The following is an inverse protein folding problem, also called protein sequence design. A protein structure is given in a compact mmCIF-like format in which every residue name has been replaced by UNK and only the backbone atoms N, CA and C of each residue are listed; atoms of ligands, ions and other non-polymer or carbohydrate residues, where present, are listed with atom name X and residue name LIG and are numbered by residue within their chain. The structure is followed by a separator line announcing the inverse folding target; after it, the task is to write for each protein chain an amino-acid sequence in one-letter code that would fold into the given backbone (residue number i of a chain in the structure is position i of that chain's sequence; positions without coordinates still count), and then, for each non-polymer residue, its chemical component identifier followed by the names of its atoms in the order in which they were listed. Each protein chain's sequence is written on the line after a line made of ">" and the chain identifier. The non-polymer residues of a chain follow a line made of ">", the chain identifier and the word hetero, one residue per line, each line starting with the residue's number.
data_IF_629152427504
#
_entry.id   IF_629152427504
#
_cell.length_a   1.000
_cell.length_b   1.000
_cell.length_c   1.000
_cell.angle_alpha   90.00
_cell.angle_beta   90.00
_cell.angle_gamma   90.00
#
_symmetry.space_group_name_H-M   'P 1'
#
loop_
_entity.id
_entity.type
_entity.pdbx_description
1 polymer ?
#
# COMPACT_ATOMS: atom_id res chain seq x y z
N UNK A 1 -31.36 -8.78 71.83
CA UNK A 1 -30.44 -10.24 72.29
C UNK A 1 -30.34 -10.57 70.46
N UNK A 2 -28.65 -10.40 70.26
CA UNK A 2 -28.42 -10.61 68.99
C UNK A 2 -28.34 -12.42 69.12
N UNK A 3 -29.11 -13.40 68.22
CA UNK A 3 -28.78 -14.80 68.41
C UNK A 3 -27.88 -15.25 67.54
N UNK A 4 -26.97 -14.53 66.88
CA UNK A 4 -26.10 -15.03 66.37
C UNK A 4 -24.71 -15.79 67.02
N UNK A 5 -24.82 -17.45 66.85
CA UNK A 5 -23.21 -18.33 66.99
C UNK A 5 -22.48 -17.80 66.51
N UNK A 6 -21.06 -17.54 67.39
CA UNK A 6 -19.86 -17.55 66.84
C UNK A 6 -19.64 -19.08 66.40
N UNK A 7 -18.53 -19.12 65.15
CA UNK A 7 -17.79 -20.63 64.81
C UNK A 7 -18.03 -21.45 66.51
N UNK A 8 -17.54 -20.70 67.64
CA UNK A 8 -17.47 -21.79 68.99
C UNK A 8 -18.75 -22.34 69.45
N UNK A 9 -19.71 -21.46 68.83
CA UNK A 9 -21.58 -21.62 69.24
C UNK A 9 -21.71 -21.17 70.32
N UNK A 10 -20.94 -19.91 70.69
CA UNK A 10 -21.36 -19.06 71.62
C UNK A 10 -22.39 -17.87 71.10
N UNK A 11 -23.39 -17.53 71.67
CA UNK A 11 -24.20 -16.20 71.25
C UNK A 11 -23.90 -15.03 71.40
N UNK A 12 -23.35 -14.56 70.76
CA UNK A 12 -23.17 -13.02 70.69
C UNK A 12 -23.76 -12.10 72.17
N UNK A 13 -23.44 -12.08 72.63
CA UNK A 13 -23.35 -10.77 74.12
C UNK A 13 -23.15 -9.54 73.66
N UNK A 14 -24.20 -8.86 73.07
CA UNK A 14 -24.27 -7.48 73.19
C UNK A 14 -25.49 -6.84 74.13
N UNK A 15 -24.62 -5.79 74.53
CA UNK A 15 -25.55 -5.02 75.41
C UNK A 15 -26.59 -4.39 74.93
N UNK A 16 -27.77 -3.43 75.31
CA UNK A 16 -28.67 -3.22 74.22
C UNK A 16 -28.30 -1.75 73.94
N UNK A 17 -27.47 -1.19 73.75
CA UNK A 17 -27.56 0.05 73.20
C UNK A 17 -26.23 0.60 72.09
N UNK A 18 -26.40 -0.95 71.38
CA UNK A 18 -25.59 -1.18 69.70
C UNK A 18 -26.92 -1.69 69.05
N UNK A 19 -27.04 -1.18 67.92
CA UNK A 19 -28.27 -1.50 67.35
C UNK A 19 -27.25 -2.72 66.20
N UNK A 20 -26.01 -3.12 65.95
CA UNK A 20 -25.25 -3.83 65.36
C UNK A 20 -24.17 -4.50 65.89
N UNK A 21 -24.18 -6.33 66.34
CA UNK A 21 -23.28 -6.67 67.15
C UNK A 21 -21.44 -6.62 66.05
N UNK A 22 -20.78 -6.88 66.32
CA UNK A 22 -19.44 -6.90 66.31
C UNK A 22 -19.21 -7.84 64.90
N UNK A 23 -19.98 -9.34 65.22
CA UNK A 23 -20.13 -9.74 64.40
C UNK A 23 -20.59 -9.76 62.81
N UNK A 24 -21.80 -9.15 63.15
CA UNK A 24 -22.86 -8.76 62.26
C UNK A 24 -22.16 -7.64 61.36
N UNK A 25 -21.50 -6.79 61.70
CA UNK A 25 -20.61 -5.51 61.14
C UNK A 25 -19.05 -6.09 60.65
N UNK A 26 -18.65 -7.33 61.07
CA UNK A 26 -17.83 -8.08 59.85
C UNK A 26 -18.42 -8.78 58.82
N UNK A 27 -19.55 -9.37 59.07
CA UNK A 27 -20.35 -10.18 58.34
C UNK A 27 -21.09 -9.15 56.69
N UNK A 28 -21.33 -8.16 57.64
CA UNK A 28 -21.39 -7.34 56.29
C UNK A 28 -20.71 -6.36 55.27
N UNK A 29 -19.16 -6.35 56.00
CA UNK A 29 -18.01 -5.88 55.29
C UNK A 29 -17.56 -6.75 54.62
N UNK A 30 -17.83 -7.85 55.12
CA UNK A 30 -17.10 -9.41 53.85
C UNK A 30 -17.72 -9.26 52.77
N UNK A 31 -19.13 -9.26 52.90
CA UNK A 31 -20.09 -9.20 51.84
C UNK A 31 -20.03 -7.94 50.72
N UNK A 32 -19.55 -7.08 51.48
CA UNK A 32 -19.45 -5.67 50.62
C UNK A 32 -18.14 -6.11 49.96
N UNK A 33 -17.07 -6.26 50.46
CA UNK A 33 -15.64 -6.65 49.95
C UNK A 33 -15.53 -8.43 48.54
N UNK A 34 -16.46 -8.47 49.19
CA UNK A 34 -17.02 -10.27 48.02
C UNK A 34 -17.55 -9.53 47.12
N UNK A 35 -18.50 -8.73 47.21
CA UNK A 35 -19.26 -7.78 45.56
C UNK A 35 -18.85 -7.04 45.03
N UNK A 36 -17.71 -5.81 45.51
CA UNK A 36 -16.52 -5.55 45.26
C UNK A 36 -14.98 -6.58 44.29
N UNK A 37 -14.81 -7.65 44.80
CA UNK A 37 -14.08 -8.14 43.73
C UNK A 37 -15.10 -8.97 42.52
N UNK A 38 -16.21 -9.41 43.07
CA UNK A 38 -16.81 -9.66 42.09
C UNK A 38 -17.25 -8.78 41.23
N UNK A 39 -17.42 -7.58 41.29
CA UNK A 39 -17.53 -6.61 39.86
C UNK A 39 -16.28 -6.07 39.33
N UNK A 40 -15.14 -6.22 40.83
CA UNK A 40 -13.67 -6.05 39.90
C UNK A 40 -13.08 -7.63 39.22
N UNK A 41 -13.65 -8.69 39.19
CA UNK A 41 -13.37 -9.82 38.58
C UNK A 41 -14.23 -9.82 37.31
N UNK A 42 -15.19 -8.99 37.05
CA UNK A 42 -16.44 -8.93 36.11
C UNK A 42 -15.86 -7.91 35.35
N UNK A 43 -15.26 -6.68 35.37
CA UNK A 43 -14.52 -5.76 34.60
C UNK A 43 -13.63 -5.96 34.37
N UNK A 44 -12.48 -6.90 35.12
CA UNK A 44 -11.48 -7.55 34.35
C UNK A 44 -11.07 -8.19 33.15
N UNK A 45 -12.54 -9.39 32.90
CA UNK A 45 -12.64 -9.84 32.36
C UNK A 45 -13.25 -9.58 30.82
N UNK A 46 -14.59 -8.17 31.34
CA UNK A 46 -14.98 -7.55 30.09
C UNK A 46 -13.74 -6.69 29.47
N UNK A 47 -12.53 -6.53 30.26
CA UNK A 47 -11.23 -5.56 29.23
C UNK A 47 -10.31 -6.61 28.67
N UNK A 48 -10.19 -7.92 29.74
CA UNK A 48 -9.53 -8.79 28.88
C UNK A 48 -10.24 -9.26 27.48
N UNK A 49 -11.08 -9.04 26.95
CA UNK A 49 -11.99 -9.87 26.03
C UNK A 49 -11.55 -8.47 25.14
N UNK A 50 -11.88 -7.37 25.74
CA UNK A 50 -11.58 -5.84 24.67
C UNK A 50 -10.30 -6.06 23.80
N UNK A 51 -9.50 -6.27 25.19
CA UNK A 51 -7.97 -6.53 24.84
C UNK A 51 -7.22 -7.66 23.77
N UNK A 52 -8.37 -8.83 23.99
CA UNK A 52 -8.13 -10.11 23.07
C UNK A 52 -8.72 -9.13 21.42
N UNK A 53 -9.62 -8.86 21.31
CA UNK A 53 -11.12 -7.96 20.15
C UNK A 53 -9.56 -7.19 19.69
N UNK A 54 -8.74 -5.99 20.40
CA UNK A 54 -8.00 -4.88 19.76
C UNK A 54 -7.13 -5.45 19.45
N UNK A 55 -5.80 -6.46 19.81
CA UNK A 55 -5.28 -7.68 19.49
C UNK A 55 -5.00 -8.66 18.20
N UNK A 56 -6.31 -9.02 17.64
CA UNK A 56 -6.81 -9.83 16.68
C UNK A 56 -6.93 -8.42 15.18
N UNK A 57 -7.85 -7.61 15.72
CA UNK A 57 -7.29 -6.32 14.82
C UNK A 57 -6.56 -5.92 13.95
N UNK A 58 -5.65 -5.56 14.86
CA UNK A 58 -4.00 -5.41 14.97
C UNK A 58 -3.40 -5.68 13.90
N UNK A 59 -3.86 -7.43 14.48
CA UNK A 59 -3.05 -8.62 13.78
C UNK A 59 -3.58 -8.53 12.14
N UNK A 60 -4.64 -8.07 11.95
CA UNK A 60 -4.91 -8.36 10.60
C UNK A 60 -4.85 -6.92 9.69
N UNK A 61 -4.98 -5.75 10.74
CA UNK A 61 -4.41 -4.62 9.81
C UNK A 61 -2.58 -5.15 9.33
N UNK A 62 -1.95 -5.73 10.43
CA UNK A 62 -0.66 -6.03 10.14
C UNK A 62 -0.83 -6.68 8.53
N UNK A 63 -1.64 -7.55 7.94
CA UNK A 63 -1.44 -8.46 7.03
C UNK A 63 -2.38 -7.45 6.39
N UNK A 64 -3.06 -6.26 6.17
CA UNK A 64 -3.50 -5.60 5.33
C UNK A 64 -2.36 -4.88 4.76
N UNK A 65 -1.20 -3.92 5.78
CA UNK A 65 -0.08 -3.79 5.53
C UNK A 65 0.51 -4.10 4.50
N UNK A 66 0.81 -5.18 5.20
CA UNK A 66 1.54 -6.32 4.06
C UNK A 66 1.03 -6.54 2.85
N UNK A 67 -0.11 -7.06 2.63
CA UNK A 67 -0.79 -6.75 1.14
C UNK A 67 -0.19 -5.51 0.29
N UNK A 68 -0.83 -4.34 1.10
CA UNK A 68 -0.37 -2.88 0.50
C UNK A 68 0.49 -2.84 -0.41
N UNK A 69 1.38 -3.36 0.63
CA UNK A 69 2.83 -2.89 0.77
C UNK A 69 3.41 -4.02 -0.68
N UNK A 70 3.00 -4.90 -0.60
CA UNK A 70 3.26 -5.92 -1.72
C UNK A 70 3.06 -5.23 -3.22
N UNK A 71 1.44 -5.17 -3.31
CA UNK A 71 1.05 -4.57 -4.10
C UNK A 71 1.29 -3.25 -4.64
N UNK A 72 1.66 -2.67 -3.68
CA UNK A 72 2.40 -0.88 -4.12
C UNK A 72 3.74 -1.17 -5.09
N UNK A 73 4.57 -2.31 -4.82
CA UNK A 73 6.17 -2.53 -5.12
C UNK A 73 5.80 -3.82 -6.41
N UNK A 74 4.80 -4.13 -6.81
CA UNK A 74 4.40 -4.67 -7.91
C UNK A 74 4.13 -3.27 -9.13
N UNK A 75 2.87 -2.45 -8.21
CA UNK A 75 2.74 -1.57 -9.00
C UNK A 75 3.96 -0.36 -9.64
N UNK A 76 5.11 -0.40 -8.67
CA UNK A 76 6.05 0.24 -9.10
C UNK A 76 7.15 -0.75 -10.06
N UNK A 77 7.31 -1.98 -10.37
CA UNK A 77 7.74 -2.88 -11.16
C UNK A 77 7.14 -2.40 -12.61
N UNK A 78 5.76 -2.60 -12.70
CA UNK A 78 4.91 -2.09 -14.02
C UNK A 78 5.48 -0.94 -14.34
N UNK A 79 5.58 -0.13 -13.47
CA UNK A 79 6.06 1.78 -13.82
C UNK A 79 7.22 1.62 -14.57
N UNK A 80 8.00 0.77 -14.04
CA UNK A 80 9.68 1.02 -14.47
C UNK A 80 9.35 0.50 -15.42
N UNK A 81 8.58 -1.08 -16.15
CA UNK A 81 8.66 -1.59 -16.85
C UNK A 81 8.17 -0.94 -18.32
N UNK A 82 7.23 0.15 -17.89
CA UNK A 82 6.44 1.44 -18.97
C UNK A 82 7.42 2.18 -19.15
N UNK A 83 8.30 2.94 -18.29
CA UNK A 83 9.06 4.00 -18.61
C UNK A 83 9.87 3.69 -19.51
N UNK A 84 10.98 2.21 -19.64
CA UNK A 84 11.48 1.50 -20.46
C UNK A 84 10.77 1.39 -21.70
N UNK A 85 10.09 1.07 -21.95
CA UNK A 85 8.81 0.94 -23.52
C UNK A 85 9.07 2.22 -23.62
N UNK A 86 8.36 2.88 -22.95
CA UNK A 86 8.25 4.51 -23.79
C UNK A 86 9.80 5.31 -24.11
N UNK A 87 10.66 4.83 -23.37
CA UNK A 87 12.16 5.59 -23.84
C UNK A 87 12.32 4.81 -25.16
N UNK A 88 12.25 3.12 -24.80
CA UNK A 88 12.61 2.47 -26.37
C UNK A 88 11.55 3.12 -27.60
N UNK A 89 10.51 3.32 -27.60
CA UNK A 89 9.73 3.96 -28.58
C UNK A 89 10.02 5.37 -29.00
N UNK A 90 10.41 6.16 -28.09
CA UNK A 90 10.85 7.23 -28.42
C UNK A 90 12.16 7.24 -29.47
N UNK A 91 13.21 6.33 -29.32
CA UNK A 91 14.77 6.16 -29.83
C UNK A 91 14.00 5.75 -30.80
N UNK A 92 13.07 4.50 -31.03
CA UNK A 92 12.37 4.21 -32.77
C UNK A 92 11.95 4.96 -33.37
N UNK A 93 11.08 5.86 -32.68
CA UNK A 93 10.61 7.04 -33.41
C UNK A 93 11.81 7.86 -34.00
N UNK A 94 12.68 8.69 -33.23
CA UNK A 94 13.87 8.88 -33.75
C UNK A 94 14.60 8.75 -34.86
N UNK A 95 14.76 7.22 -34.74
CA UNK A 95 15.42 6.52 -36.20
C UNK A 95 14.83 6.79 -37.36
N UNK A 96 13.45 6.52 -37.03
CA UNK A 96 12.27 6.61 -38.00
C UNK A 96 12.24 7.71 -39.16
N UNK A 97 12.27 9.09 -38.10
CA UNK A 97 12.77 10.48 -38.29
C UNK A 97 13.93 10.62 -39.27
N UNK A 98 15.32 9.89 -39.25
CA UNK A 98 16.57 9.85 -39.19
C UNK A 98 16.86 9.12 -40.66
N UNK A 99 16.03 8.12 -41.08
CA UNK A 99 15.84 7.06 -42.15
C UNK A 99 14.95 7.96 -43.13
N UNK A 100 14.11 8.65 -42.54
CA UNK A 100 13.16 9.12 -43.97
C UNK A 100 14.19 10.41 -44.19
N UNK A 101 14.83 11.19 -43.35
CA UNK A 101 15.76 12.21 -43.82
C UNK A 101 16.70 11.50 -44.80
N UNK A 102 17.18 10.81 -44.35
CA UNK A 102 18.52 9.89 -45.49
C UNK A 102 17.66 9.32 -46.58
N UNK A 103 16.06 8.89 -46.90
CA UNK A 103 16.06 8.34 -48.14
C UNK A 103 15.68 9.52 -48.80
N UNK A 104 14.92 11.01 -48.37
CA UNK A 104 14.81 11.70 -48.65
C UNK A 104 16.33 12.22 -49.82
N UNK A 105 17.16 12.29 -49.04
CA UNK A 105 19.06 12.59 -49.65
C UNK A 105 19.53 11.93 -50.30
N UNK A 106 19.20 10.74 -50.27
CA UNK A 106 19.14 9.51 -51.43
C UNK A 106 18.70 9.96 -52.77
N UNK A 107 17.73 10.21 -52.66
CA UNK A 107 16.48 10.12 -53.91
C UNK A 107 16.60 11.77 -54.10
N UNK A 108 17.21 12.88 -53.85
CA UNK A 108 17.75 14.14 -54.21
C UNK A 108 19.10 13.84 -55.09
N UNK A 109 20.16 12.91 -54.15
CA UNK A 109 20.89 12.82 -54.86
C UNK A 109 21.10 11.94 -55.88
N UNK A 110 20.31 10.89 -56.52
CA UNK A 110 20.43 10.27 -57.40
C UNK A 110 19.72 10.84 -58.90
N UNK A 111 18.43 11.91 -58.74
CA UNK A 111 17.96 12.86 -59.74
C UNK A 111 19.02 13.79 -59.79
N UNK A 112 20.26 14.06 -59.37
CA UNK A 112 21.28 14.76 -59.64
C UNK A 112 22.14 14.26 -60.42
N UNK A 113 22.05 12.98 -59.82
CA UNK A 113 23.42 12.02 -61.04
C UNK A 113 22.68 11.93 -62.16
N UNK A 114 21.16 11.74 -62.53
CA UNK A 114 20.53 11.41 -63.58
C UNK A 114 20.59 12.47 -64.43
N UNK A 115 20.36 14.16 -63.96
CA UNK A 115 20.44 15.22 -64.21
C UNK A 115 21.76 15.55 -65.34
N UNK A 116 23.11 15.02 -64.15
CA UNK A 116 24.45 14.89 -65.26
C UNK A 116 24.50 14.34 -65.97
N UNK A 117 23.92 12.95 -66.14
CA UNK A 117 24.44 11.74 -67.39
C UNK A 117 23.51 12.72 -68.58
N UNK A 118 22.22 13.06 -68.41
CA UNK A 118 21.21 13.78 -69.33
C UNK A 118 21.89 14.89 -69.90
N UNK A 119 22.26 16.01 -69.28
CA UNK A 119 23.01 17.14 -69.84
C UNK A 119 25.04 17.25 -70.83
N UNK A 120 25.58 15.82 -70.05
CA UNK A 120 26.49 15.32 -70.79
C UNK A 120 25.83 14.64 -72.11
N UNK A 121 25.31 14.09 -72.35
CA UNK A 121 24.56 13.47 -73.26
C UNK A 121 24.16 14.44 -74.53
N UNK A 122 23.26 15.16 -73.71
CA UNK A 122 22.77 16.38 -74.65
C UNK A 122 23.74 17.19 -75.45
N UNK A 123 25.35 17.72 -74.21
CA UNK A 123 26.00 18.74 -75.09
C UNK A 123 26.67 17.48 -76.00
N UNK A 124 26.93 16.12 -75.90
CA UNK A 124 27.57 15.56 -76.98
C UNK A 124 26.63 15.34 -78.36
N UNK A 125 24.70 15.50 -77.87
CA UNK A 125 24.55 15.32 -79.30
C UNK A 125 24.46 16.75 -79.62
N UNK A 126 24.74 17.69 -79.54
CA UNK A 126 24.67 18.95 -80.10
C UNK A 126 25.76 19.31 -80.86
N UNK A 127 26.91 18.44 -80.05
CA UNK A 127 28.40 18.85 -80.64
C UNK A 127 28.51 17.58 -82.05
N UNK A 128 28.15 16.88 -81.82
CA UNK A 128 27.80 15.71 -83.33
C UNK A 128 26.70 16.74 -84.33
N UNK A 129 25.91 17.48 -83.95
CA UNK A 129 24.54 18.22 -84.40
C UNK A 129 25.47 19.32 -85.56
N UNK A 130 26.45 20.04 -84.79
CA UNK A 130 27.04 21.04 -85.11
C UNK A 130 28.50 20.82 -86.17
N UNK A 131 28.60 19.54 -85.76
CA UNK A 131 29.84 19.20 -86.64
C UNK A 131 29.64 18.47 -88.39
N UNK A 132 28.46 18.44 -88.34
CA UNK A 132 27.21 17.73 -89.63
C UNK A 132 27.11 18.93 -90.36
N UNK A 133 26.64 20.48 -89.91
CA UNK A 133 26.55 21.49 -89.96
C UNK A 133 27.62 22.27 -91.02
N UNK A 134 29.05 22.59 -90.45
CA UNK A 134 30.31 22.77 -91.27
C UNK A 134 30.75 21.99 -92.63
#
# INVERSE_FOLDING_TARGET
>A
MCNYLTKDGIKCKLSPKKDICHIHWKYSIIDHKSNEIRNLNRSIAKTNMKTKTLRDEVSHLKEDITFLQSALKDKDNIISTMKKEYDQCIQIKQFEMKKARLSKYVHDMTDIYELKIFFRSKDRIDTIRDFRRT
#
